data_IF_618097898939
#
_entry.id   IF_618097898939
#
_cell.length_a   1.000
_cell.length_b   1.000
_cell.length_c   1.000
_cell.angle_alpha   90.00
_cell.angle_beta   90.00
_cell.angle_gamma   90.00
#
_symmetry.space_group_name_H-M   'P 1'
#
loop_
_entity.id
_entity.type
_entity.pdbx_description
1 polymer ?
#
# COMPACT_ATOMS: atom_id res chain seq x y z
N UNK A 1 -8.34 -13.54 -28.13
CA UNK A 1 -7.44 -14.02 -27.60
C UNK A 1 -6.95 -14.66 -27.33
N UNK A 2 -5.49 -14.25 -28.52
CA UNK A 2 -4.08 -15.46 -27.88
C UNK A 2 -3.80 -16.24 -27.04
N UNK A 3 -3.56 -17.15 -26.75
CA UNK A 3 -2.92 -17.36 -25.19
C UNK A 3 -2.06 -18.51 -25.71
N UNK A 4 -0.34 -18.25 -25.07
CA UNK A 4 0.28 -19.51 -25.05
C UNK A 4 0.91 -20.09 -24.09
N UNK A 5 0.73 -21.26 -23.60
CA UNK A 5 0.99 -21.81 -22.53
C UNK A 5 2.64 -23.00 -22.80
N UNK A 6 3.07 -23.13 -21.72
CA UNK A 6 4.52 -24.29 -22.49
C UNK A 6 4.24 -24.82 -20.71
N UNK A 7 4.85 -25.95 -21.08
CA UNK A 7 4.52 -26.83 -19.73
C UNK A 7 6.29 -27.22 -19.45
N UNK A 8 6.62 -27.23 -18.45
CA UNK A 8 8.07 -27.19 -18.27
C UNK A 8 9.07 -27.27 -19.64
N UNK A 9 9.02 -26.01 -20.25
CA UNK A 9 9.99 -26.03 -21.60
C UNK A 9 11.25 -25.42 -20.82
N UNK A 10 12.06 -25.78 -21.73
CA UNK A 10 13.29 -25.53 -21.52
C UNK A 10 13.64 -23.84 -21.70
N UNK A 11 14.84 -23.54 -20.93
CA UNK A 11 15.15 -22.30 -20.32
C UNK A 11 15.24 -21.41 -21.57
N UNK A 12 15.71 -22.03 -23.14
CA UNK A 12 15.58 -20.96 -24.22
C UNK A 12 14.39 -21.60 -24.97
N UNK A 13 13.43 -22.48 -25.08
CA UNK A 13 11.88 -21.64 -25.90
C UNK A 13 11.36 -21.10 -24.95
N UNK A 14 11.72 -20.61 -23.15
CA UNK A 14 11.29 -20.02 -22.40
C UNK A 14 11.41 -18.16 -22.90
N UNK A 15 13.20 -18.55 -23.28
CA UNK A 15 13.69 -17.06 -23.56
C UNK A 15 12.94 -16.24 -24.79
N UNK A 16 12.53 -17.42 -25.78
CA UNK A 16 12.03 -16.77 -27.01
C UNK A 16 10.93 -16.13 -26.70
N UNK A 17 9.77 -17.55 -26.64
CA UNK A 17 8.38 -16.92 -25.79
C UNK A 17 8.19 -15.69 -24.99
N UNK A 18 9.04 -15.20 -24.23
CA UNK A 18 8.75 -14.36 -23.10
C UNK A 18 9.70 -13.12 -24.24
N UNK A 19 10.52 -13.49 -24.88
CA UNK A 19 11.02 -11.72 -25.39
C UNK A 19 9.77 -11.63 -26.71
N UNK A 20 8.91 -12.48 -27.21
CA UNK A 20 7.99 -12.56 -28.05
C UNK A 20 6.84 -11.96 -27.54
N UNK A 21 6.33 -12.35 -26.28
CA UNK A 21 5.63 -12.08 -25.17
C UNK A 21 5.39 -10.32 -24.91
N UNK A 22 6.95 -9.92 -24.25
CA UNK A 22 7.45 -8.74 -24.01
C UNK A 22 6.79 -7.43 -25.13
N UNK A 23 7.74 -8.00 -26.45
CA UNK A 23 7.24 -7.08 -27.67
C UNK A 23 6.16 -6.71 -28.26
N UNK A 24 4.88 -7.92 -27.89
CA UNK A 24 3.81 -8.09 -27.77
C UNK A 24 3.04 -6.92 -26.80
N UNK A 25 3.58 -6.78 -25.88
CA UNK A 25 3.02 -6.12 -24.53
C UNK A 25 1.58 -7.20 -24.25
N UNK A 26 2.04 -8.40 -23.51
CA UNK A 26 1.46 -9.77 -23.25
C UNK A 26 1.33 -9.41 -21.62
N UNK A 27 0.35 -9.80 -20.82
CA UNK A 27 0.47 -9.97 -19.70
C UNK A 27 1.48 -11.66 -19.45
N UNK A 28 2.74 -11.35 -18.85
CA UNK A 28 3.34 -12.92 -18.49
C UNK A 28 2.84 -13.39 -17.05
N UNK A 29 3.39 -14.68 -17.26
CA UNK A 29 3.06 -15.37 -16.17
C UNK A 29 4.25 -16.66 -15.95
N UNK A 30 5.32 -16.89 -15.48
CA UNK A 30 6.16 -17.92 -14.82
C UNK A 30 6.16 -18.61 -13.59
N UNK A 31 5.95 -20.21 -13.69
CA UNK A 31 5.95 -20.50 -12.19
C UNK A 31 7.40 -20.82 -12.44
N UNK A 32 8.17 -21.38 -11.75
CA UNK A 32 9.37 -22.64 -11.49
C UNK A 32 10.19 -21.68 -10.73
N UNK A 33 11.00 -22.83 -9.86
CA UNK A 33 11.99 -22.70 -9.01
C UNK A 33 13.67 -21.85 -9.64
N UNK A 34 13.33 -20.49 -8.72
CA UNK A 34 14.09 -19.69 -8.86
C UNK A 34 14.98 -19.30 -7.76
N UNK A 35 15.99 -17.99 -8.10
CA UNK A 35 16.46 -17.09 -6.87
C UNK A 35 16.09 -15.64 -7.86
N UNK A 36 15.65 -14.92 -6.58
CA UNK A 36 15.68 -12.97 -6.80
C UNK A 36 17.09 -12.40 -5.97
N UNK A 37 16.95 -11.40 -6.68
CA UNK A 37 18.06 -10.62 -6.90
C UNK A 37 17.92 -9.14 -6.70
N UNK A 38 17.36 -8.13 -5.63
CA UNK A 38 16.99 -6.89 -6.23
C UNK A 38 18.09 -5.85 -5.52
N UNK A 39 18.14 -5.15 -5.89
CA UNK A 39 19.55 -3.54 -5.82
C UNK A 39 18.83 -2.36 -6.39
N UNK A 40 18.74 -1.62 -5.13
CA UNK A 40 18.05 -0.61 -5.62
C UNK A 40 18.00 0.69 -4.57
N UNK A 41 16.62 1.27 -3.91
CA UNK A 41 16.43 2.09 -2.48
C UNK A 41 16.79 0.74 -1.35
N UNK A 42 17.09 -0.06 -1.89
CA UNK A 42 17.34 -1.14 -0.58
C UNK A 42 17.87 -2.80 -1.41
N UNK A 43 18.36 -3.12 -0.79
CA UNK A 43 19.14 -4.54 -1.01
C UNK A 43 18.63 -5.58 -0.78
N UNK A 44 18.10 -6.83 -1.32
CA UNK A 44 17.44 -7.96 -0.93
C UNK A 44 17.94 -9.56 -1.83
N UNK A 45 18.00 -10.50 -1.03
CA UNK A 45 17.95 -11.27 -1.85
C UNK A 45 16.98 -12.81 -1.36
N UNK A 46 16.43 -13.63 -2.24
CA UNK A 46 15.96 -14.59 -2.06
C UNK A 46 16.01 -15.45 -2.31
N UNK A 47 16.14 -17.09 -1.41
CA UNK A 47 16.84 -18.05 -1.83
C UNK A 47 16.10 -19.04 -2.70
N UNK A 48 16.64 -20.16 -3.21
CA UNK A 48 15.60 -20.96 -4.20
C UNK A 48 14.72 -21.73 -3.59
N UNK A 49 13.43 -21.14 -4.74
CA UNK A 49 12.17 -21.75 -4.10
C UNK A 49 11.57 -21.33 -5.71
N UNK A 50 10.23 -22.08 -5.48
CA UNK A 50 9.04 -22.03 -6.83
C UNK A 50 8.33 -21.05 -6.35
N UNK A 51 8.54 -19.76 -7.38
CA UNK A 51 7.74 -18.83 -7.30
C UNK A 51 6.36 -18.89 -8.05
N UNK A 52 5.46 -17.85 -8.37
CA UNK A 52 5.05 -17.49 -9.09
C UNK A 52 5.58 -15.80 -9.44
N UNK A 53 6.09 -15.38 -10.85
CA UNK A 53 6.52 -14.41 -11.72
C UNK A 53 5.41 -13.80 -12.15
N UNK A 54 5.06 -12.73 -12.22
CA UNK A 54 4.30 -11.83 -13.00
C UNK A 54 4.55 -11.21 -13.94
N UNK A 55 4.96 -10.68 -15.14
CA UNK A 55 5.45 -9.25 -16.31
C UNK A 55 4.09 -8.84 -16.34
N UNK A 56 3.89 -7.60 -16.06
CA UNK A 56 3.09 -7.12 -16.61
C UNK A 56 3.44 -6.11 -17.64
N UNK A 57 2.51 -5.91 -18.65
CA UNK A 57 2.78 -4.47 -20.12
C UNK A 57 3.31 -3.65 -19.19
N UNK A 58 2.83 -2.93 -19.07
CA UNK A 58 3.31 -1.32 -17.92
C UNK A 58 4.64 -1.36 -17.66
N UNK A 59 5.26 -2.23 -17.18
CA UNK A 59 6.78 -2.89 -16.74
C UNK A 59 6.08 -3.01 -15.31
N UNK A 60 5.35 -3.98 -14.84
CA UNK A 60 5.59 -3.87 -13.23
C UNK A 60 5.83 -5.72 -12.90
N UNK A 61 6.71 -5.84 -12.50
CA UNK A 61 7.15 -7.28 -12.12
C UNK A 61 6.62 -7.43 -10.33
N UNK A 62 6.29 -8.57 -10.69
CA UNK A 62 5.25 -9.11 -9.44
C UNK A 62 5.77 -10.52 -9.03
N UNK A 63 6.98 -10.83 -7.39
CA UNK A 63 6.88 -11.97 -6.95
C UNK A 63 6.84 -12.62 -6.21
N UNK A 64 5.75 -13.79 -6.15
CA UNK A 64 4.79 -14.30 -5.37
C UNK A 64 5.35 -15.61 -4.93
N UNK A 65 5.65 -15.78 -3.15
CA UNK A 65 5.45 -17.19 -2.74
C UNK A 65 4.03 -17.61 -2.68
N UNK A 66 4.33 -18.89 -1.80
CA UNK A 66 2.92 -19.43 -1.29
C UNK A 66 1.65 -18.86 -0.19
N UNK A 67 2.88 -17.40 0.19
CA UNK A 67 1.73 -17.22 1.55
C UNK A 67 1.62 -15.55 1.41
N UNK A 68 0.31 -14.95 1.99
CA UNK A 68 0.16 -13.75 2.16
C UNK A 68 0.02 -12.94 0.76
N UNK A 69 -0.90 -12.03 0.69
CA UNK A 69 -1.27 -11.14 -0.09
C UNK A 69 -0.30 -10.15 -1.51
N UNK A 70 0.55 -9.91 -0.55
CA UNK A 70 1.57 -8.59 -1.22
C UNK A 70 2.88 -9.72 -2.39
N UNK A 71 3.27 -8.94 -3.01
CA UNK A 71 4.19 -9.99 -3.72
C UNK A 71 5.56 -10.09 -2.71
N UNK A 72 6.60 -10.87 -2.50
CA UNK A 72 7.98 -10.51 -1.64
C UNK A 72 8.58 -9.99 -2.03
N UNK A 73 8.66 -9.87 -3.20
CA UNK A 73 9.61 -9.06 -4.10
C UNK A 73 8.86 -8.37 -5.13
N UNK A 74 9.21 -6.97 -5.48
CA UNK A 74 7.98 -6.47 -6.85
C UNK A 74 9.26 -4.98 -7.42
N UNK A 75 8.37 -4.50 -8.76
CA UNK A 75 8.85 -3.07 -9.29
C UNK A 75 7.70 -2.70 -9.77
N UNK A 76 7.60 -1.29 -9.66
CA UNK A 76 6.19 -0.89 -9.99
C UNK A 76 6.62 -0.26 -11.78
N UNK A 77 5.24 -0.10 -12.03
CA UNK A 77 5.18 0.22 -13.52
C UNK A 77 6.15 1.45 -14.14
N UNK A 78 6.69 1.11 -15.25
CA UNK A 78 7.55 2.01 -15.76
C UNK A 78 8.88 1.53 -15.66
N UNK A 79 9.38 0.05 -15.61
CA UNK A 79 10.26 -0.27 -15.58
C UNK A 79 10.80 -1.36 -16.94
N UNK A 80 11.83 -1.41 -17.42
CA UNK A 80 11.91 -2.52 -18.60
C UNK A 80 12.32 -3.65 -18.07
N UNK A 81 11.63 -4.53 -19.33
CA UNK A 81 11.59 -6.28 -18.46
C UNK A 81 12.74 -6.37 -19.55
N UNK A 82 13.59 -7.24 -19.20
CA UNK A 82 14.78 -7.94 -20.33
C UNK A 82 14.59 -9.61 -20.22
N UNK A 83 15.15 -10.51 -20.57
CA UNK A 83 15.28 -11.87 -20.56
C UNK A 83 16.72 -12.25 -21.61
N UNK A 84 17.36 -13.27 -20.63
CA UNK A 84 18.68 -13.88 -21.16
C UNK A 84 18.91 -15.22 -20.84
N UNK A 85 19.55 -16.04 -21.57
CA UNK A 85 19.95 -17.05 -21.24
C UNK A 85 21.42 -17.13 -21.14
N UNK A 86 22.19 -17.19 -19.36
CA UNK A 86 23.43 -17.18 -19.13
C UNK A 86 23.45 -18.74 -18.43
N UNK A 87 24.62 -19.24 -18.58
CA UNK A 87 24.70 -20.61 -18.42
C UNK A 87 24.10 -21.65 -18.18
N UNK A 88 23.72 -21.55 -19.57
CA UNK A 88 21.82 -22.26 -19.98
C UNK A 88 20.81 -22.26 -19.19
N UNK A 89 21.00 -20.94 -18.03
CA UNK A 89 19.96 -20.74 -16.76
C UNK A 89 19.24 -19.57 -17.48
N UNK A 90 17.85 -19.82 -17.54
CA UNK A 90 17.14 -18.31 -17.80
C UNK A 90 17.08 -17.43 -16.73
N UNK A 91 17.41 -15.72 -17.05
CA UNK A 91 17.53 -14.83 -16.56
C UNK A 91 16.14 -13.89 -16.62
N UNK A 92 15.39 -13.62 -15.83
CA UNK A 92 13.96 -12.18 -16.34
C UNK A 92 14.92 -10.97 -15.52
N UNK A 93 15.09 -9.90 -16.05
CA UNK A 93 15.55 -8.57 -15.34
C UNK A 93 14.52 -7.82 -15.47
N UNK A 94 14.30 -6.92 -14.58
CA UNK A 94 13.73 -6.02 -14.32
C UNK A 94 14.58 -4.57 -14.20
N UNK A 95 14.39 -3.36 -14.67
CA UNK A 95 15.14 -2.39 -14.48
C UNK A 95 14.74 -0.96 -14.47
N UNK A 96 15.03 -0.20 -14.21
CA UNK A 96 14.62 1.62 -13.92
C UNK A 96 15.39 2.21 -13.90
N UNK A 97 15.77 3.05 -14.14
CA UNK A 97 16.69 4.18 -13.94
C UNK A 97 16.56 5.63 -12.61
N UNK A 98 15.64 6.22 -12.54
CA UNK A 98 15.06 6.72 -11.65
C UNK A 98 13.56 6.35 -10.64
N UNK A 99 14.31 6.06 -9.22
CA UNK A 99 15.42 5.86 -8.71
C UNK A 99 16.15 4.72 -9.74
N UNK A 100 17.26 4.17 -9.59
CA UNK A 100 18.04 3.01 -10.26
C UNK A 100 17.81 1.66 -9.35
N UNK A 101 17.61 0.90 -10.10
CA UNK A 101 16.58 -0.54 -8.93
C UNK A 101 16.53 -1.46 -10.75
N UNK A 102 17.56 -1.80 -9.85
CA UNK A 102 17.41 -3.68 -10.59
C UNK A 102 17.07 -4.67 -10.02
N UNK A 103 15.76 -5.71 -10.28
CA UNK A 103 15.59 -6.53 -10.04
C UNK A 103 15.52 -8.13 -11.16
N UNK A 104 16.51 -9.28 -10.42
CA UNK A 104 16.88 -10.33 -11.13
C UNK A 104 16.32 -11.57 -10.66
N UNK A 105 16.16 -12.32 -11.26
CA UNK A 105 14.79 -13.69 -11.32
C UNK A 105 16.05 -14.28 -12.35
N UNK A 106 16.73 -15.30 -11.24
CA UNK A 106 17.47 -16.42 -11.84
C UNK A 106 16.43 -18.03 -11.63
N UNK A 107 15.98 -18.46 -13.20
CA UNK A 107 15.22 -19.71 -13.10
C UNK A 107 16.49 -20.80 -13.41
N UNK A 108 16.09 -22.26 -12.18
CA UNK A 108 17.10 -23.07 -12.27
C UNK A 108 15.89 -24.06 -12.82
N UNK A 109 14.79 -24.00 -12.85
CA UNK A 109 13.54 -24.54 -13.75
C UNK A 109 12.57 -23.75 -14.02
N UNK A 110 12.18 -23.73 -14.81
CA UNK A 110 10.80 -23.09 -15.39
C UNK A 110 9.58 -24.43 -15.31
N UNK A 111 8.75 -24.08 -14.64
CA UNK A 111 7.45 -25.36 -14.62
C UNK A 111 6.65 -25.02 -15.61
N UNK A 112 6.03 -23.75 -15.72
CA UNK A 112 5.08 -23.25 -16.55
C UNK A 112 5.46 -21.77 -17.10
N UNK A 113 4.89 -21.71 -18.19
CA UNK A 113 5.32 -20.01 -18.90
C UNK A 113 3.57 -20.07 -19.20
N UNK A 114 3.15 -18.40 -19.68
CA UNK A 114 2.08 -18.68 -19.92
C UNK A 114 2.20 -16.91 -20.34
N UNK A 115 2.13 -16.72 -21.53
CA UNK A 115 1.47 -15.25 -21.95
C UNK A 115 0.07 -15.00 -22.45
N UNK A 116 -0.75 -13.96 -21.95
CA UNK A 116 -1.68 -13.75 -22.04
C UNK A 116 -2.00 -12.31 -22.75
N UNK A 117 -2.86 -11.95 -23.59
CA UNK A 117 -3.18 -10.81 -24.10
C UNK A 117 -4.58 -10.33 -22.94
N UNK A 118 -3.58 -8.96 -22.89
CA UNK A 118 -5.21 -8.25 -21.87
C UNK A 118 -5.60 -6.98 -22.56
N UNK A 119 -7.06 -7.05 -22.54
CA UNK A 119 -7.24 -5.83 -23.04
C UNK A 119 -8.62 -5.33 -22.17
N UNK A 120 -8.55 -3.87 -22.13
CA UNK A 120 -9.68 -3.17 -21.62
C UNK A 120 -9.32 -3.12 -20.00
N UNK A 121 -10.15 -2.24 -19.05
CA UNK A 121 -10.18 -1.93 -17.98
C UNK A 121 -8.80 -1.89 -17.01
N UNK A 122 -8.71 -0.33 -17.43
CA UNK A 122 -7.62 0.12 -16.95
C UNK A 122 -7.64 0.74 -15.31
N UNK A 123 -9.14 1.17 -15.12
CA UNK A 123 -9.31 1.80 -14.17
C UNK A 123 -10.38 0.91 -13.35
N UNK A 124 -10.62 1.01 -11.69
CA UNK A 124 -10.78 0.57 -11.05
C UNK A 124 -12.35 1.28 -10.78
N UNK A 125 -13.53 1.11 -11.02
CA UNK A 125 -14.44 2.27 -10.50
C UNK A 125 -14.52 1.67 -9.11
N UNK A 126 -14.56 2.01 -8.37
CA UNK A 126 -14.53 1.89 -6.68
C UNK A 126 -15.69 2.63 -6.20
N UNK A 127 -16.70 2.02 -5.84
CA UNK A 127 -17.76 3.14 -5.17
C UNK A 127 -17.80 2.92 -3.76
N UNK A 128 -18.30 3.50 -2.82
CA UNK A 128 -17.82 3.70 -1.58
C UNK A 128 -16.26 4.43 -0.89
N UNK A 129 -16.06 4.93 -1.87
CA UNK A 129 -14.35 5.38 -1.55
C UNK A 129 -14.62 6.72 -0.33
N UNK A 130 -12.99 7.42 0.18
CA UNK A 130 -13.21 8.61 0.89
C UNK A 130 -13.90 9.67 -0.03
N UNK A 131 -13.83 9.51 -1.47
CA UNK A 131 -14.38 10.40 -2.55
C UNK A 131 -15.77 10.86 -2.38
N UNK A 132 -16.26 9.55 -2.51
CA UNK A 132 -17.94 9.30 -2.14
C UNK A 132 -18.63 10.23 -1.45
N UNK A 133 -17.73 9.89 0.03
CA UNK A 133 -17.92 10.54 1.34
C UNK A 133 -17.66 11.85 1.45
N UNK A 134 -16.84 12.47 0.85
CA UNK A 134 -16.51 14.01 0.82
C UNK A 134 -17.68 14.58 -0.03
N UNK A 135 -17.79 13.78 -1.43
CA UNK A 135 -19.34 14.64 -1.88
C UNK A 135 -20.18 14.63 -1.11
N UNK A 136 -21.21 13.63 -0.76
CA UNK A 136 -21.96 13.46 0.10
C UNK A 136 -21.82 14.41 0.96
N UNK A 137 -20.62 14.83 1.79
CA UNK A 137 -20.75 16.11 3.06
C UNK A 137 -20.65 17.47 2.51
N UNK A 138 -20.11 17.41 1.16
CA UNK A 138 -20.12 18.54 0.48
C UNK A 138 -21.32 19.20 -0.09
N UNK A 139 -22.26 17.94 -0.50
CA UNK A 139 -23.58 18.26 -0.94
C UNK A 139 -24.34 18.44 0.30
N UNK A 140 -24.12 17.44 1.37
CA UNK A 140 -25.32 18.21 2.69
C UNK A 140 -23.91 18.20 3.87
N UNK A 141 -23.82 19.42 3.91
CA UNK A 141 -22.99 19.68 5.23
C UNK A 141 -23.32 19.15 6.62
N UNK A 142 -24.82 19.52 6.82
CA UNK A 142 -25.28 18.77 7.50
C UNK A 142 -25.63 17.61 8.31
N UNK A 143 -24.91 16.61 7.04
CA UNK A 143 -24.30 15.07 7.92
C UNK A 143 -23.63 15.08 9.35
N UNK A 144 -22.37 16.41 8.70
CA UNK A 144 -20.84 16.11 9.77
C UNK A 144 -22.10 16.91 10.68
N UNK A 145 -22.29 18.15 11.01
CA UNK A 145 -23.06 18.84 12.02
C UNK A 145 -23.64 19.85 11.58
N UNK A 146 -25.24 20.74 11.99
CA UNK A 146 -25.93 21.78 11.73
C UNK A 146 -25.24 22.94 11.55
N UNK A 147 -24.54 23.48 10.58
CA UNK A 147 -24.19 25.17 10.26
C UNK A 147 -22.66 24.95 10.00
N UNK A 148 -21.78 23.46 9.97
CA UNK A 148 -20.84 23.54 8.90
C UNK A 148 -20.89 23.96 8.16
N UNK A 149 -19.85 24.41 7.51
CA UNK A 149 -19.94 25.17 6.12
C UNK A 149 -18.24 24.41 5.86
N UNK A 150 -18.46 24.09 4.95
CA UNK A 150 -16.93 23.18 4.08
C UNK A 150 -16.33 24.78 3.12
N UNK A 151 -15.00 25.08 3.32
CA UNK A 151 -14.31 25.53 2.29
C UNK A 151 -13.33 25.64 1.51
N UNK A 152 -12.67 24.40 2.02
CA UNK A 152 -11.81 23.92 1.24
C UNK A 152 -11.51 22.39 0.97
N UNK A 153 -11.58 21.62 0.22
CA UNK A 153 -11.11 20.26 -0.22
C UNK A 153 -9.27 20.08 -0.44
N UNK A 154 -8.84 18.95 0.33
CA UNK A 154 -7.32 18.95 0.01
C UNK A 154 -6.28 20.30 0.29
N UNK A 155 -6.62 20.95 1.63
CA UNK A 155 -6.48 21.84 2.34
C UNK A 155 -4.72 21.73 2.71
N UNK A 156 -3.67 22.20 1.44
CA UNK A 156 -2.51 21.85 1.91
C UNK A 156 -2.08 22.51 3.53
N UNK A 157 -0.94 21.69 4.34
CA UNK A 157 -0.67 21.89 5.51
C UNK A 157 0.39 21.49 5.96
N UNK A 158 0.91 21.81 6.94
CA UNK A 158 2.36 21.11 7.60
C UNK A 158 2.53 19.57 8.06
N UNK A 159 1.33 19.10 7.63
CA UNK A 159 0.49 17.78 8.80
C UNK A 159 0.25 17.06 7.65
N UNK A 160 0.26 17.45 6.13
CA UNK A 160 -0.17 16.91 5.01
C UNK A 160 -1.77 17.74 4.02
N UNK A 161 -2.23 17.16 3.62
CA UNK A 161 -3.48 17.97 2.98
C UNK A 161 -4.64 17.28 3.73
N UNK A 162 -5.24 18.14 4.54
CA UNK A 162 -6.54 18.01 5.10
C UNK A 162 -7.77 17.53 4.07
N UNK A 163 -9.10 16.36 4.70
CA UNK A 163 -9.66 16.32 3.69
C UNK A 163 -10.43 17.37 3.24
N UNK A 164 -11.18 17.79 4.38
CA UNK A 164 -12.09 19.34 4.25
C UNK A 164 -11.77 20.20 5.51
N UNK A 165 -11.74 21.17 5.04
CA UNK A 165 -11.40 22.45 6.24
C UNK A 165 -12.62 23.40 5.77
N UNK A 166 -13.20 23.45 6.72
CA UNK A 166 -14.27 24.41 6.97
C UNK A 166 -14.38 24.92 8.02
N UNK A 167 -15.37 25.62 8.72
CA UNK A 167 -16.24 26.58 9.86
C UNK A 167 -17.14 25.98 10.42
N UNK A 168 -17.43 25.84 11.55
CA UNK A 168 -19.00 25.46 12.22
C UNK A 168 -19.84 26.91 12.30
N UNK A 169 -20.80 26.67 12.85
CA UNK A 169 -21.95 27.78 12.87
C UNK A 169 -21.42 28.80 13.64
N UNK A 170 -20.47 28.92 14.40
CA UNK A 170 -19.78 30.41 15.54
C UNK A 170 -18.98 30.80 14.26
N UNK A 171 -17.94 30.04 13.30
CA UNK A 171 -17.11 30.50 12.96
C UNK A 171 -15.85 29.61 13.15
N UNK A 172 -16.04 28.52 14.17
CA UNK A 172 -14.77 28.14 14.80
C UNK A 172 -13.89 27.04 13.48
N UNK A 173 -12.67 27.16 13.45
CA UNK A 173 -12.29 26.71 12.41
C UNK A 173 -12.15 25.22 12.64
N UNK A 174 -12.81 23.79 11.44
CA UNK A 174 -13.30 22.98 11.43
C UNK A 174 -12.28 22.10 10.37
N UNK A 175 -11.17 21.40 10.91
CA UNK A 175 -10.99 20.15 10.00
C UNK A 175 -11.97 18.56 10.39
N UNK A 176 -12.05 18.00 9.00
CA UNK A 176 -13.26 17.37 8.80
C UNK A 176 -12.15 15.87 8.16
N UNK A 177 -11.61 14.64 8.96
CA UNK A 177 -10.76 13.90 8.14
C UNK A 177 -11.72 12.69 7.87
N UNK A 178 -11.86 12.12 6.58
CA UNK A 178 -12.37 11.00 6.04
C UNK A 178 -12.00 9.79 5.41
N UNK A 179 -12.76 8.51 6.43
CA UNK A 179 -12.24 7.23 6.35
C UNK A 179 -13.32 6.52 5.99
N UNK A 180 -13.11 5.60 4.53
CA UNK A 180 -14.29 4.87 4.05
C UNK A 180 -14.53 3.42 5.26
N UNK A 181 -14.01 2.92 6.28
CA UNK A 181 -13.95 2.04 6.59
C UNK A 181 -14.14 2.11 8.22
N UNK A 182 -13.91 0.98 8.92
CA UNK A 182 -13.38 1.08 10.68
C UNK A 182 -12.70 1.54 10.80
N UNK A 183 -12.11 2.04 11.89
CA UNK A 183 -10.69 3.11 12.07
C UNK A 183 -10.06 2.65 13.10
N UNK A 184 -8.65 2.06 13.32
CA UNK A 184 -8.11 2.38 14.85
C UNK A 184 -7.35 3.78 14.92
N UNK A 185 -6.41 3.58 16.21
CA UNK A 185 -6.07 4.91 16.80
C UNK A 185 -4.82 5.64 15.95
N UNK A 186 -4.63 4.77 14.79
CA UNK A 186 -3.58 6.13 13.80
C UNK A 186 -4.39 7.13 12.94
N UNK A 187 -6.38 6.91 12.85
CA UNK A 187 -6.48 8.11 12.25
C UNK A 187 -7.15 9.23 13.39
N UNK A 188 -6.94 8.47 14.67
CA UNK A 188 -7.19 9.86 15.20
C UNK A 188 -5.93 10.77 15.91
N UNK A 189 -5.05 9.82 15.64
CA UNK A 189 -3.51 10.59 15.54
C UNK A 189 -3.19 11.74 14.69
N UNK A 190 -3.97 10.96 13.51
CA UNK A 190 -3.73 11.75 11.78
C UNK A 190 -4.51 13.04 11.89
N UNK A 191 -5.99 13.09 12.63
CA UNK A 191 -6.58 13.93 12.96
C UNK A 191 -6.22 15.30 13.72
N UNK A 192 -5.57 14.97 15.15
CA UNK A 192 -4.61 15.25 15.85
C UNK A 192 -3.25 16.49 15.56
N UNK A 193 -3.24 15.75 14.74
CA UNK A 193 -1.60 16.66 13.76
C UNK A 193 -2.36 17.27 12.73
N UNK A 194 -3.41 17.51 12.18
CA UNK A 194 -4.09 18.60 11.53
C UNK A 194 -4.53 19.53 12.26
N UNK A 195 -5.07 18.78 13.32
CA UNK A 195 -5.57 20.00 14.60
C UNK A 195 -4.10 21.23 15.06
N UNK A 196 -3.31 20.23 15.02
CA UNK A 196 -2.07 21.05 15.46
C UNK A 196 -1.68 22.17 14.82
N UNK A 197 -1.84 21.58 13.40
CA UNK A 197 -1.11 22.30 12.61
C UNK A 197 -2.08 23.83 12.20
N UNK A 198 -2.92 23.34 12.70
CA UNK A 198 -3.97 25.05 12.29
C UNK A 198 -3.74 25.72 13.34
N UNK A 199 -3.79 24.96 14.87
CA UNK A 199 -3.68 25.54 16.13
C UNK A 199 -1.90 26.51 15.46
N UNK A 200 -0.87 25.97 15.08
CA UNK A 200 0.24 26.90 14.65
C UNK A 200 -0.19 27.74 14.06
N UNK A 201 -0.78 27.44 13.25
CA UNK A 201 -1.03 28.41 11.79
C UNK A 201 -1.85 29.83 12.68
N UNK A 202 -3.21 29.36 13.19
CA UNK A 202 -4.00 30.45 13.93
C UNK A 202 -3.65 31.43 15.02
N UNK A 203 -2.54 30.62 15.55
CA UNK A 203 -2.32 30.57 16.81
C UNK A 203 -3.07 29.75 18.22
N UNK A 204 -2.52 29.39 19.33
CA UNK A 204 -2.90 28.46 20.59
C UNK A 204 -3.91 29.26 20.94
N UNK A 205 -4.84 30.43 21.00
CA UNK A 205 -5.98 31.27 21.25
C UNK A 205 -6.84 30.44 20.58
N UNK A 206 -6.77 30.36 19.36
CA UNK A 206 -8.03 30.17 18.35
C UNK A 206 -8.43 28.30 18.70
N UNK A 207 -9.57 28.31 18.87
CA UNK A 207 -9.93 27.06 18.78
C UNK A 207 -9.97 26.76 17.72
N UNK A 208 -10.08 25.58 17.33
CA UNK A 208 -9.85 24.29 16.46
C UNK A 208 -10.43 23.27 16.72
N UNK A 209 -11.64 22.32 15.92
CA UNK A 209 -12.22 21.23 15.98
C UNK A 209 -11.84 20.52 14.84
N UNK A 210 -11.64 18.96 15.36
CA UNK A 210 -11.25 18.33 14.52
C UNK A 210 -12.90 17.16 14.95
N UNK A 211 -12.71 16.71 13.54
CA UNK A 211 -14.16 15.61 13.27
C UNK A 211 -14.45 14.25 12.55
N UNK A 212 -13.62 13.14 12.81
CA UNK A 212 -13.52 12.17 11.72
C UNK A 212 -14.54 11.75 11.56
N UNK A 213 -14.94 11.25 10.48
CA UNK A 213 -15.93 10.76 9.58
C UNK A 213 -15.64 8.98 9.61
N UNK A 214 -16.40 8.34 9.51
CA UNK A 214 -16.14 6.91 9.33
C UNK A 214 -17.27 6.30 9.42
N UNK A 215 -17.43 4.99 9.03
CA UNK A 215 -18.97 3.91 9.12
C UNK A 215 -18.72 3.92 11.04
N UNK A 216 -17.43 3.70 11.40
CA UNK A 216 -17.23 3.13 12.98
C UNK A 216 -15.96 3.28 13.48
N UNK A 217 -15.38 3.29 14.33
CA UNK A 217 -14.11 3.07 14.95
C UNK A 217 -13.94 2.58 16.36
N UNK A 218 -12.42 1.70 16.28
CA UNK A 218 -12.54 0.75 17.51
C UNK A 218 -12.77 1.49 18.61
N UNK A 219 -12.80 1.04 19.90
CA UNK A 219 -12.81 1.74 21.03
C UNK A 219 -11.85 2.42 21.16
N UNK A 220 -10.49 1.84 21.53
CA UNK A 220 -9.01 2.37 21.23
C UNK A 220 -9.28 3.95 20.53
N UNK A 221 -9.57 3.78 19.24
CA UNK A 221 -9.69 4.97 18.50
C UNK A 221 -10.79 6.29 19.24
N UNK A 222 -11.52 5.74 19.85
CA UNK A 222 -13.10 6.28 20.16
C UNK A 222 -12.21 7.09 21.26
N UNK A 223 -11.92 5.89 22.65
CA UNK A 223 -11.05 6.99 24.02
C UNK A 223 -9.89 8.17 23.60
N UNK A 224 -8.82 7.50 22.32
CA UNK A 224 -8.29 8.72 21.64
C UNK A 224 -9.03 9.76 21.43
N UNK A 225 -9.92 9.60 20.66
CA UNK A 225 -10.54 10.82 19.71
C UNK A 225 -10.90 11.69 21.15
N UNK A 226 -11.52 10.99 22.13
CA UNK A 226 -12.49 11.90 23.45
C UNK A 226 -11.07 12.65 24.34
N UNK A 227 -9.46 11.92 24.65
CA UNK A 227 -8.55 12.01 25.25
C UNK A 227 -8.19 12.99 24.65
N UNK A 228 -8.38 13.74 23.29
CA UNK A 228 -7.97 14.28 22.19
C UNK A 228 -8.95 15.68 21.91
N UNK A 229 -9.99 15.78 22.52
CA UNK A 229 -11.00 16.60 22.32
C UNK A 229 -11.59 16.89 21.00
N UNK A 230 -11.40 15.55 20.53
CA UNK A 230 -12.03 15.24 19.00
C UNK A 230 -13.16 14.48 18.68
N UNK A 231 -13.98 14.86 17.81
CA UNK A 231 -15.36 14.46 17.66
C UNK A 231 -15.20 13.14 16.79
N UNK A 232 -16.37 12.68 16.44
CA UNK A 232 -16.86 11.47 15.82
C UNK A 232 -18.14 11.15 15.22
N UNK A 233 -18.31 11.55 14.16
CA UNK A 233 -19.56 11.42 13.16
C UNK A 233 -19.14 10.27 12.37
N UNK A 234 -20.58 9.05 12.40
CA UNK A 234 -20.70 7.73 11.88
C UNK A 234 -21.31 8.18 10.59
N UNK A 235 -20.87 7.87 9.23
CA UNK A 235 -21.66 7.73 8.20
C UNK A 235 -20.91 6.36 6.87
N UNK A 236 -22.00 5.96 6.51
CA UNK A 236 -21.47 4.91 5.55
C UNK A 236 -21.44 5.65 4.00
N UNK A 237 -19.80 5.36 3.47
CA UNK A 237 -19.46 5.71 1.99
C UNK A 237 -20.44 5.84 1.09
N UNK A 238 -21.23 4.56 1.07
CA UNK A 238 -21.97 4.16 0.28
C UNK A 238 -23.68 5.01 -0.59
N UNK A 239 -23.71 5.56 1.16
CA UNK A 239 -25.35 5.82 1.31
C UNK A 239 -24.87 7.56 1.47
N UNK A 240 -23.99 7.87 2.32
CA UNK A 240 -23.94 9.03 3.22
C UNK A 240 -25.10 9.45 4.11
N UNK A 241 -24.96 7.96 4.65
CA UNK A 241 -26.12 8.18 5.57
C UNK A 241 -25.03 7.38 7.00
N UNK A 242 -26.14 7.19 7.96
CA UNK A 242 -25.54 6.76 9.35
C UNK A 242 -25.63 5.12 9.29
N UNK A 243 -24.86 4.37 9.41
CA UNK A 243 -25.20 2.83 8.97
C UNK A 243 -25.85 2.60 9.97
N UNK A 244 -26.62 0.99 9.18
CA UNK A 244 -27.67 0.50 10.06
C UNK A 244 -27.14 -0.14 11.09
N UNK A 245 -27.49 -0.15 11.79
CA UNK A 245 -27.56 -1.18 13.47
C UNK A 245 -27.55 -2.26 12.85
N UNK A 246 -26.70 -3.16 12.43
CA UNK A 246 -26.12 -4.15 11.75
C UNK A 246 -25.77 -4.73 13.08
N UNK A 247 -26.24 -6.31 13.74
CA UNK A 247 -25.87 -6.87 14.61
C UNK A 247 -24.37 -6.99 14.76
N UNK A 248 -23.80 -6.82 15.57
CA UNK A 248 -22.14 -7.23 15.42
C UNK A 248 -21.83 -8.32 15.01
N UNK A 249 -21.55 -8.63 13.68
CA UNK A 249 -20.39 -9.62 12.90
C UNK A 249 -18.92 -8.97 13.52
N UNK A 250 -18.68 -9.88 14.71
CA UNK A 250 -16.90 -9.52 14.82
C UNK A 250 -16.11 -9.81 13.76
N UNK A 251 -15.82 -8.77 13.10
CA UNK A 251 -14.54 -8.99 12.36
C UNK A 251 -13.44 -8.77 13.19
N UNK A 252 -12.41 -10.12 12.96
CA UNK A 252 -11.48 -9.90 13.75
C UNK A 252 -10.63 -8.82 12.92
N UNK A 253 -10.42 -8.20 13.63
CA UNK A 253 -8.88 -7.25 13.33
C UNK A 253 -7.85 -7.46 12.93
N UNK A 254 -6.77 -7.57 12.02
CA UNK A 254 -5.55 -8.12 11.67
C UNK A 254 -4.41 -7.64 12.81
N UNK A 255 -3.53 -8.45 13.33
CA UNK A 255 -2.51 -7.52 13.68
C UNK A 255 -2.35 -6.72 13.56
N UNK A 256 -1.98 -5.30 14.46
CA UNK A 256 -1.44 -4.12 13.88
C UNK A 256 0.07 -5.05 14.03
N UNK A 257 1.00 -4.71 13.32
CA UNK A 257 2.05 -4.54 13.01
C UNK A 257 2.99 -3.17 14.41
N UNK A 258 3.38 -3.96 15.75
CA UNK A 258 4.38 -3.20 16.11
C UNK A 258 5.65 -3.05 15.74
N UNK A 259 5.29 -1.53 15.78
CA UNK A 259 7.27 -0.76 14.75
C UNK A 259 7.49 -0.10 16.36
N UNK A 260 8.67 -1.10 16.89
CA UNK A 260 9.11 -0.59 17.97
C UNK A 260 10.15 -1.82 18.87
N UNK A 261 11.22 -1.92 18.61
CA UNK A 261 12.39 -2.29 19.83
C UNK A 261 13.29 -2.38 18.87
N UNK A 262 14.72 -0.50 18.89
CA UNK A 262 15.75 -0.50 18.57
C UNK A 262 16.04 -0.60 19.81
N UNK A 263 16.71 -1.79 19.85
CA UNK A 263 17.17 -1.67 22.04
C UNK A 263 18.72 -1.94 21.70
N UNK A 264 19.16 -1.58 21.77
CA UNK A 264 21.12 -1.23 22.60
C UNK A 264 22.10 -2.65 22.59
N UNK A 265 22.67 -2.82 21.96
CA UNK A 265 23.86 -3.69 22.22
C UNK A 265 24.77 -3.83 23.83
N UNK A 266 24.96 -4.74 24.08
CA UNK A 266 26.45 -4.48 24.29
C UNK A 266 27.17 -6.24 24.15
N UNK A 267 28.40 -5.80 23.15
CA UNK A 267 28.79 -7.04 23.37
C UNK A 267 30.41 -7.03 23.84
N UNK A 268 30.41 -6.80 25.34
CA UNK A 268 31.95 -6.53 25.77
C UNK A 268 32.68 -8.29 25.52
N UNK A 269 34.04 -8.38 25.24
CA UNK A 269 34.81 -8.86 25.08
C UNK A 269 35.15 -10.88 25.99
N UNK A 270 35.27 -11.78 24.87
CA UNK A 270 36.14 -12.49 25.55
C UNK A 270 37.19 -13.37 24.75
N UNK A 271 38.29 -13.66 25.01
CA UNK A 271 39.68 -13.64 24.39
C UNK A 271 40.14 -14.79 24.76
N UNK A 272 40.29 -16.09 23.40
CA UNK A 272 40.76 -17.08 23.74
C UNK A 272 41.99 -17.57 23.00
N UNK A 273 42.99 -17.33 23.40
CA UNK A 273 44.37 -18.01 22.98
C UNK A 273 44.80 -19.80 23.32
N UNK A 274 45.77 -20.51 22.35
CA UNK A 274 46.20 -20.90 22.05
C UNK A 274 45.27 -22.26 21.26
N UNK A 275 45.88 -22.72 19.88
CA UNK A 275 47.13 -22.89 19.80
C UNK A 275 47.14 -24.46 19.54
N UNK A 276 47.67 -25.27 18.15
CA UNK A 276 48.59 -25.54 18.40
C UNK A 276 48.72 -26.06 16.75
N UNK A 277 49.89 -26.49 16.16
CA UNK A 277 51.30 -26.69 15.11
C UNK A 277 50.49 -28.23 14.25
N UNK A 278 50.86 -28.16 12.80
CA UNK A 278 50.03 -29.31 12.08
C UNK A 278 50.33 -28.79 10.47
#
# INVERSE_FOLDING_TARGET
MHTTTLHRPTHRETLWELEAAIERGDLITVFGRCTVDYDGRATSTLGPGNRLVILKPDGSTLVHTDEKRTPVNWQPPGCEHHASVRDGRLRVRGTRTTPDETLDIHFEQVHQFSALDVTGGRDLDLYGSEEDLREHILDDPSLVESGFTPLETERESTAGPMDIYGEDAEGVPMVVELKRRRVGPSAASQLQRYVEALHREFGDSVAVRGVLVAPSVTDRAADLLKENGLEFVALDPATGEPPEATEASEEVEPPEASEDADGDEPKEADSETDGSDG
#
